data_IF_804424397093
#
_entry.id   IF_804424397093
#
_cell.length_a   1.000
_cell.length_b   1.000
_cell.length_c   1.000
_cell.angle_alpha   90.00
_cell.angle_beta   90.00
_cell.angle_gamma   90.00
#
_symmetry.space_group_name_H-M   'P 1'
#
loop_
_entity.id
_entity.type
_entity.pdbx_description
1 polymer ?
#
# COMPACT_ATOMS: atom_id res chain seq x y z
N UNK A 1 15.62 -1.60 -1.29
CA UNK A 1 15.72 -2.55 -2.50
C UNK A 1 17.57 -2.74 -2.49
N UNK A 2 18.36 -4.05 -2.56
CA UNK A 2 19.44 -4.34 -3.18
C UNK A 2 19.55 -3.80 -4.70
N UNK A 3 20.75 -2.96 -5.72
CA UNK A 3 20.78 -3.01 -6.65
C UNK A 3 20.98 -4.22 -7.61
N UNK A 4 21.12 -5.13 -7.33
CA UNK A 4 21.28 -6.51 -7.40
C UNK A 4 19.71 -7.06 -7.51
N UNK A 5 18.93 -7.16 -6.29
CA UNK A 5 18.19 -8.07 -6.56
C UNK A 5 17.16 -7.06 -8.10
N UNK A 6 16.98 -6.14 -7.96
CA UNK A 6 16.38 -5.43 -8.56
C UNK A 6 17.35 -6.15 -10.34
N UNK A 7 18.47 -6.29 -10.58
CA UNK A 7 18.73 -6.32 -12.43
C UNK A 7 18.43 -7.57 -12.10
N UNK A 8 18.35 -8.59 -10.79
CA UNK A 8 18.06 -10.15 -11.21
C UNK A 8 16.22 -10.40 -11.59
N UNK A 9 15.44 -9.13 -10.85
CA UNK A 9 13.92 -9.06 -11.41
C UNK A 9 13.71 -8.27 -13.05
N UNK A 10 14.95 -7.44 -13.13
CA UNK A 10 14.62 -6.88 -15.15
C UNK A 10 15.10 -7.67 -15.97
N UNK A 11 16.48 -8.64 -15.78
CA UNK A 11 16.79 -9.77 -16.20
C UNK A 11 15.50 -10.63 -16.60
N UNK A 12 14.89 -11.16 -15.36
CA UNK A 12 13.67 -12.44 -15.76
C UNK A 12 12.55 -11.78 -16.11
N UNK A 13 12.21 -11.02 -16.15
CA UNK A 13 10.96 -10.47 -16.93
C UNK A 13 10.89 -10.71 -17.99
N UNK A 14 12.21 -10.43 -18.88
CA UNK A 14 12.52 -10.50 -20.57
C UNK A 14 12.45 -11.95 -20.70
N UNK A 15 12.37 -12.80 -19.89
CA UNK A 15 12.92 -14.48 -20.27
C UNK A 15 10.79 -15.18 -19.17
N UNK A 16 9.32 -14.22 -19.03
CA UNK A 16 9.07 -15.06 -18.28
C UNK A 16 8.30 -16.09 -19.24
N UNK A 17 7.16 -17.06 -18.53
CA UNK A 17 6.98 -18.10 -19.17
C UNK A 17 8.06 -19.16 -19.93
N UNK A 18 9.44 -18.56 -19.52
CA UNK A 18 10.28 -19.76 -19.91
C UNK A 18 11.24 -19.87 -19.07
N UNK A 19 12.29 -20.86 -19.25
CA UNK A 19 13.33 -21.24 -18.97
C UNK A 19 14.73 -20.87 -19.19
N UNK A 20 15.22 -20.57 -18.38
CA UNK A 20 16.63 -20.07 -18.07
C UNK A 20 17.89 -20.54 -17.34
N UNK A 21 18.97 -20.92 -17.63
CA UNK A 21 19.84 -21.37 -16.50
C UNK A 21 20.19 -20.33 -15.72
N UNK A 22 20.64 -21.09 -14.51
CA UNK A 22 21.04 -20.02 -13.47
C UNK A 22 22.71 -19.66 -14.05
N UNK A 23 23.15 -20.37 -14.58
CA UNK A 23 24.89 -20.23 -15.08
C UNK A 23 24.62 -19.08 -16.04
N UNK A 24 23.71 -18.82 -16.59
CA UNK A 24 23.19 -17.46 -17.74
C UNK A 24 22.70 -15.94 -16.91
N UNK A 25 22.01 -16.45 -15.81
CA UNK A 25 21.74 -15.01 -15.16
C UNK A 25 23.04 -14.40 -14.59
N UNK A 26 23.82 -15.55 -13.56
CA UNK A 26 25.15 -14.69 -12.85
C UNK A 26 26.44 -14.33 -14.08
N UNK A 27 26.18 -14.77 -15.37
CA UNK A 27 27.32 -14.22 -16.11
C UNK A 27 26.52 -12.94 -16.64
N UNK A 28 25.41 -12.57 -16.84
CA UNK A 28 24.47 -11.82 -17.88
C UNK A 28 24.33 -10.63 -16.69
N UNK A 29 24.66 -10.83 -15.25
CA UNK A 29 24.24 -9.75 -14.41
C UNK A 29 26.26 -9.47 -13.83
N UNK A 30 27.17 -10.16 -14.06
CA UNK A 30 27.97 -10.26 -13.62
C UNK A 30 28.18 -10.11 -12.07
N UNK A 31 27.45 -10.87 -11.14
CA UNK A 31 27.83 -10.97 -10.15
C UNK A 31 27.63 -12.20 -9.66
N UNK A 32 27.95 -12.63 -8.09
CA UNK A 32 28.86 -13.07 -7.47
C UNK A 32 27.48 -14.64 -7.68
N UNK A 33 27.78 -15.90 -7.76
CA UNK A 33 27.11 -17.26 -8.04
C UNK A 33 26.42 -17.28 -6.73
N UNK A 34 27.19 -17.15 -5.14
CA UNK A 34 26.08 -16.85 -4.25
C UNK A 34 25.23 -16.33 -4.02
N UNK A 35 25.86 -14.82 -4.05
CA UNK A 35 24.55 -13.94 -3.77
C UNK A 35 23.88 -14.18 -4.98
N UNK A 36 23.48 -14.24 -6.47
CA UNK A 36 22.20 -14.78 -7.11
C UNK A 36 21.86 -16.33 -6.76
N UNK A 37 22.09 -16.89 -6.29
CA UNK A 37 21.33 -18.24 -5.45
C UNK A 37 20.61 -17.55 -4.04
N UNK A 38 20.90 -16.45 -3.85
CA UNK A 38 19.93 -16.31 -2.44
C UNK A 38 19.15 -15.64 -3.29
N UNK A 39 19.40 -14.32 -4.07
CA UNK A 39 17.92 -13.72 -4.59
C UNK A 39 17.20 -14.77 -4.92
N UNK A 40 17.73 -15.91 -5.96
CA UNK A 40 17.07 -17.05 -6.08
C UNK A 40 16.06 -17.40 -5.45
N UNK A 41 16.30 -17.77 -4.32
CA UNK A 41 15.75 -18.66 -3.08
C UNK A 41 14.78 -17.80 -2.55
N UNK A 42 15.13 -16.73 -2.34
CA UNK A 42 13.91 -15.33 -2.06
C UNK A 42 12.85 -15.35 -2.92
N UNK A 43 13.40 -15.51 -4.54
CA UNK A 43 12.12 -15.12 -5.93
C UNK A 43 11.36 -16.54 -5.75
N UNK A 44 11.82 -17.74 -5.24
CA UNK A 44 11.29 -18.54 -5.44
C UNK A 44 10.21 -19.16 -4.35
N UNK A 45 10.74 -18.79 -2.92
CA UNK A 45 9.68 -18.27 -1.85
C UNK A 45 8.53 -17.36 -2.03
N UNK A 46 8.80 -16.47 -2.91
CA UNK A 46 7.75 -15.16 -3.02
C UNK A 46 6.46 -16.06 -4.13
N UNK A 47 7.15 -17.10 -5.01
CA UNK A 47 6.30 -17.68 -5.87
C UNK A 47 6.54 -17.19 -7.17
N UNK A 48 7.71 -15.85 -7.67
CA UNK A 48 8.19 -15.88 -8.84
C UNK A 48 9.02 -16.30 -9.53
N UNK A 49 9.14 -17.54 -9.23
CA UNK A 49 10.24 -18.61 -10.14
C UNK A 49 10.13 -19.85 -9.23
N UNK A 50 10.24 -20.58 -9.78
CA UNK A 50 10.26 -22.51 -9.93
C UNK A 50 11.53 -22.83 -10.65
N UNK A 51 12.44 -23.05 -9.67
CA UNK A 51 13.82 -23.99 -9.88
C UNK A 51 13.50 -25.63 -10.30
N UNK A 52 14.20 -25.64 -11.02
CA UNK A 52 14.18 -27.34 -11.96
C UNK A 52 15.58 -27.43 -12.06
N UNK A 53 15.84 -29.19 -11.32
CA UNK A 53 16.89 -29.62 -11.81
C UNK A 53 17.65 -30.70 -12.81
N UNK A 54 18.36 -30.23 -13.85
CA UNK A 54 18.55 -31.45 -14.93
C UNK A 54 19.98 -31.62 -14.83
N UNK A 55 20.36 -32.77 -14.46
CA UNK A 55 21.73 -33.65 -14.66
C UNK A 55 22.57 -32.37 -13.60
N UNK A 56 23.68 -31.67 -13.96
CA UNK A 56 24.14 -31.11 -12.72
C UNK A 56 24.08 -29.21 -13.07
N UNK A 57 22.73 -29.04 -13.57
CA UNK A 57 22.88 -27.73 -14.10
C UNK A 57 21.13 -27.18 -13.50
N UNK A 58 21.31 -26.22 -12.62
CA UNK A 58 20.17 -25.83 -12.41
C UNK A 58 19.17 -24.84 -13.08
N UNK A 59 18.29 -24.98 -13.97
CA UNK A 59 17.27 -24.33 -14.36
C UNK A 59 16.64 -23.36 -13.76
N UNK A 60 16.07 -22.25 -14.17
CA UNK A 60 15.10 -21.39 -13.78
C UNK A 60 14.27 -21.06 -14.22
N UNK A 61 12.92 -21.64 -14.30
CA UNK A 61 11.29 -21.35 -15.13
C UNK A 61 10.71 -20.01 -14.01
N UNK A 62 10.79 -19.19 -15.06
CA UNK A 62 10.09 -17.57 -14.75
C UNK A 62 8.82 -17.97 -15.05
N UNK A 63 8.09 -17.79 -14.02
CA UNK A 63 6.83 -17.71 -13.74
C UNK A 63 5.77 -16.49 -14.26
N UNK A 64 5.15 -16.94 -15.30
CA UNK A 64 4.19 -15.64 -15.91
C UNK A 64 3.57 -14.75 -14.76
N UNK A 65 3.72 -13.65 -15.04
CA UNK A 65 3.40 -12.53 -14.31
C UNK A 65 4.10 -12.02 -13.31
N UNK A 66 5.12 -12.37 -13.35
CA UNK A 66 6.67 -10.75 -12.93
C UNK A 66 6.27 -9.88 -13.38
N UNK A 67 5.01 -9.59 -13.07
CA UNK A 67 4.69 -7.87 -13.56
C UNK A 67 5.88 -6.82 -12.09
N UNK A 68 6.99 -6.21 -12.80
CA UNK A 68 6.89 -4.97 -11.74
C UNK A 68 5.67 -4.41 -11.48
N UNK A 69 5.35 -4.67 -10.38
CA UNK A 69 4.49 -3.60 -9.81
C UNK A 69 5.51 -2.83 -9.35
N UNK A 70 5.65 -1.68 -10.77
CA UNK A 70 5.90 -0.27 -10.44
C UNK A 70 5.49 0.03 -9.16
N UNK A 71 5.84 -0.28 -7.78
CA UNK A 71 5.47 0.96 -7.00
C UNK A 71 5.85 2.16 -7.74
N UNK A 72 5.15 2.71 -8.61
CA UNK A 72 5.06 4.19 -8.60
C UNK A 72 4.36 4.55 -7.49
N UNK A 73 5.23 5.64 -6.59
CA UNK A 73 4.46 6.46 -5.68
C UNK A 73 3.57 7.05 -6.85
N UNK A 74 2.59 6.50 -7.52
CA UNK A 74 1.18 6.48 -6.91
C UNK A 74 1.07 7.10 -5.66
N UNK A 75 1.35 7.98 -5.64
CA UNK A 75 0.79 8.54 -3.83
C UNK A 75 -0.72 8.32 -3.99
N UNK A 76 -1.11 7.07 -3.35
CA UNK A 76 -2.05 6.60 -3.34
C UNK A 76 -2.99 8.13 -2.89
N UNK A 77 -3.66 8.17 -3.90
CA UNK A 77 -4.70 9.66 -3.32
C UNK A 77 -5.74 9.38 -2.10
N UNK A 78 -5.05 10.12 -0.84
CA UNK A 78 -5.92 9.53 0.13
C UNK A 78 -6.38 10.97 0.43
N UNK A 79 -8.11 10.69 -0.25
CA UNK A 79 -8.81 11.89 0.55
C UNK A 79 -9.42 11.62 1.42
N UNK A 80 -9.24 12.81 2.56
CA UNK A 80 -9.63 12.88 4.20
C UNK A 80 -11.04 13.70 3.73
N UNK A 81 -11.77 13.33 4.43
CA UNK A 81 -12.85 14.26 4.63
C UNK A 81 -12.90 15.26 5.79
N UNK A 82 -13.03 16.13 6.28
CA UNK A 82 -13.08 16.70 7.57
C UNK A 82 -14.56 17.45 7.74
N UNK A 83 -14.91 18.11 8.77
CA UNK A 83 -15.82 19.03 8.99
C UNK A 83 -14.73 20.48 9.60
N UNK A 84 -15.53 21.70 9.00
CA UNK A 84 -15.15 22.50 9.25
C UNK A 84 -15.03 22.57 11.30
N UNK A 85 -13.68 22.96 11.89
CA UNK A 85 -14.00 22.77 13.34
C UNK A 85 -12.49 23.68 13.74
N UNK A 86 -12.27 24.40 14.56
CA UNK A 86 -11.18 24.52 15.64
C UNK A 86 -9.87 23.47 15.92
N UNK A 87 -10.80 22.69 16.24
CA UNK A 87 -10.12 21.00 16.96
C UNK A 87 -9.34 20.63 15.93
N UNK A 88 -8.77 20.50 14.68
CA UNK A 88 -8.41 20.00 14.23
C UNK A 88 -6.57 20.20 13.74
N UNK A 89 -6.13 21.11 14.77
CA UNK A 89 -4.42 21.52 14.84
C UNK A 89 -3.75 20.14 14.38
N UNK A 90 -4.33 18.97 14.76
CA UNK A 90 -3.25 17.83 14.79
C UNK A 90 -3.46 17.71 12.76
N UNK A 91 -4.29 17.98 12.25
CA UNK A 91 -4.23 17.07 10.87
C UNK A 91 -2.92 17.69 10.02
N UNK A 92 -1.94 18.91 10.30
CA UNK A 92 -1.20 18.78 9.44
C UNK A 92 -0.07 18.08 9.69
N UNK A 93 0.06 17.89 11.23
CA UNK A 93 0.66 16.88 11.48
C UNK A 93 0.53 15.36 10.86
N UNK A 94 -0.82 14.80 10.61
CA UNK A 94 -0.84 13.97 10.04
C UNK A 94 -0.73 13.63 8.45
N UNK A 95 -1.16 14.51 7.92
CA UNK A 95 -0.93 14.73 6.51
C UNK A 95 0.97 14.73 6.20
N UNK A 96 1.73 15.78 7.12
CA UNK A 96 3.03 15.01 7.10
C UNK A 96 3.72 14.25 7.48
N UNK A 97 3.05 13.17 8.38
CA UNK A 97 3.53 12.02 8.39
C UNK A 97 2.67 10.39 7.42
N UNK A 98 1.93 11.26 6.87
CA UNK A 98 1.37 10.03 5.61
C UNK A 98 1.75 10.39 4.42
N UNK A 99 2.40 11.80 3.93
CA UNK A 99 3.23 12.02 2.69
C UNK A 99 4.69 11.22 2.98
N UNK A 100 5.23 11.36 4.47
CA UNK A 100 6.49 10.55 4.45
C UNK A 100 6.63 8.94 4.21
N UNK A 101 5.08 8.73 4.38
CA UNK A 101 4.71 6.73 3.88
C UNK A 101 4.43 7.00 2.74
N UNK A 102 4.21 8.06 1.30
CA UNK A 102 4.05 8.24 0.50
C UNK A 102 3.06 8.39 -0.49
N UNK A 103 1.99 8.68 0.57
CA UNK A 103 0.66 8.94 0.58
C UNK A 103 0.39 10.89 -0.51
N UNK A 104 -0.28 11.20 -1.14
CA UNK A 104 -0.81 12.41 -1.50
C UNK A 104 -2.31 12.17 -0.73
N UNK A 105 -2.03 13.38 0.18
CA UNK A 105 -2.84 13.50 0.92
C UNK A 105 -4.27 15.12 0.56
N UNK A 106 -5.28 14.77 0.15
CA UNK A 106 -6.18 15.47 -0.44
C UNK A 106 -7.44 15.53 0.95
N UNK A 107 -7.23 17.01 1.45
CA UNK A 107 -8.53 17.50 2.39
C UNK A 107 -9.59 18.12 2.17
N UNK A 108 -10.72 17.23 2.01
CA UNK A 108 -12.03 18.04 1.54
C UNK A 108 -12.53 18.40 3.01
N UNK A 109 -12.99 19.67 3.05
CA UNK A 109 -13.37 20.57 3.97
C UNK A 109 -15.65 20.46 4.02
N UNK A 110 -15.98 19.74 4.70
CA UNK A 110 -17.37 19.59 4.50
C UNK A 110 -17.99 20.71 5.80
N UNK A 111 -19.39 21.55 5.58
CA UNK A 111 -19.69 22.17 6.43
C UNK A 111 -20.54 21.66 7.66
N UNK A 112 -20.56 20.45 7.90
CA UNK A 112 -21.58 19.85 9.01
C UNK A 112 -21.16 18.23 8.55
N UNK A 113 -21.30 17.43 10.02
CA UNK A 113 -21.09 16.21 10.47
C UNK A 113 -21.93 15.27 9.30
N UNK A 114 -22.68 15.40 8.73
CA UNK A 114 -23.85 14.33 8.51
C UNK A 114 -23.30 14.63 6.79
N UNK A 115 -22.91 15.70 6.18
CA UNK A 115 -22.03 15.65 4.99
C UNK A 115 -21.19 14.97 5.12
N UNK A 116 -19.94 14.87 5.72
CA UNK A 116 -18.35 14.35 5.77
C UNK A 116 -18.80 13.15 6.00
N UNK A 117 -20.02 12.32 7.28
CA UNK A 117 -19.98 11.18 6.86
C UNK A 117 -20.86 10.56 5.80
N UNK A 118 -21.77 11.37 5.37
CA UNK A 118 -22.38 10.44 3.56
C UNK A 118 -21.11 10.47 2.35
N UNK A 119 -20.43 11.56 2.67
CA UNK A 119 -18.92 11.61 1.48
C UNK A 119 -18.68 9.94 1.73
N UNK A 120 -17.88 10.18 3.13
CA UNK A 120 -17.41 8.87 3.46
C UNK A 120 -18.44 7.58 3.09
N UNK A 121 -19.46 7.39 3.00
CA UNK A 121 -20.80 6.45 3.08
C UNK A 121 -20.33 5.85 1.20
N UNK A 122 -20.47 7.46 0.67
CA UNK A 122 -20.89 7.44 -0.88
C UNK A 122 -19.33 7.04 -1.63
N UNK A 123 -18.58 6.66 -0.62
CA UNK A 123 -16.49 6.73 -1.39
C UNK A 123 -16.58 8.02 -2.17
N UNK A 124 -16.61 8.78 -1.77
CA UNK A 124 -15.94 10.36 -2.16
C UNK A 124 -15.46 10.40 -1.81
N UNK A 125 -14.88 10.27 -0.16
CA UNK A 125 -13.88 10.36 0.92
C UNK A 125 -13.56 8.92 0.90
N UNK A 126 -11.85 8.56 1.65
CA UNK A 126 -11.90 7.33 1.90
C UNK A 126 -11.65 7.16 3.03
N UNK A 127 -11.32 8.41 4.27
CA UNK A 127 -11.42 8.65 5.80
C UNK A 127 -12.27 10.13 6.13
N UNK A 128 -13.02 9.98 6.78
CA UNK A 128 -13.87 11.11 6.85
C UNK A 128 -14.03 11.06 8.96
N UNK A 129 -13.64 12.50 9.58
CA UNK A 129 -13.61 13.01 10.86
C UNK A 129 -14.62 13.80 10.96
N UNK A 130 -16.11 13.60 11.19
CA UNK A 130 -17.19 13.61 11.92
C UNK A 130 -17.89 13.46 13.00
N UNK A 131 -18.47 14.42 13.81
CA UNK A 131 -19.27 13.82 15.15
C UNK A 131 -19.69 12.71 14.56
N UNK A 132 -19.66 11.65 16.63
CA UNK A 132 -20.03 10.49 16.26
C UNK A 132 -21.40 10.29 15.88
N UNK A 133 -22.28 11.06 16.08
CA UNK A 133 -23.72 11.27 15.96
C UNK A 133 -23.94 11.09 14.56
N UNK A 134 -23.80 12.01 13.86
CA UNK A 134 -24.35 11.83 12.39
C UNK A 134 -23.31 10.05 11.82
N UNK A 135 -22.02 9.66 12.32
CA UNK A 135 -21.76 8.52 11.73
C UNK A 135 -22.84 7.03 12.03
N UNK A 136 -23.37 7.25 13.60
CA UNK A 136 -24.28 6.25 13.89
C UNK A 136 -25.54 6.20 12.78
N UNK A 137 -26.15 7.12 12.19
CA UNK A 137 -27.19 7.23 11.43
C UNK A 137 -26.29 6.31 10.19
N UNK A 138 -25.34 6.31 9.50
CA UNK A 138 -25.36 5.79 8.70
C UNK A 138 -24.60 4.21 8.40
N UNK A 139 -23.99 3.85 9.98
CA UNK A 139 -23.92 2.59 10.51
C UNK A 139 -24.83 1.63 9.65
N UNK A 140 -25.91 1.73 10.16
CA UNK A 140 -26.91 0.51 10.30
C UNK A 140 -27.04 0.15 8.41
N UNK A 141 -26.91 1.63 8.04
CA UNK A 141 -27.79 1.60 6.33
C UNK A 141 -26.23 0.96 5.34
N UNK A 142 -25.22 1.27 5.40
CA UNK A 142 -24.03 0.69 5.14
C UNK A 142 -23.27 -0.05 5.66
N UNK A 143 -23.21 -1.74 5.07
CA UNK A 143 -22.66 -3.02 5.76
C UNK A 143 -20.93 -2.81 5.70
N UNK A 144 -20.27 -1.68 4.75
CA UNK A 144 -19.20 -1.28 4.74
C UNK A 144 -18.23 -0.32 5.34
N UNK A 145 -19.27 0.80 6.37
CA UNK A 145 -19.44 1.63 6.84
C UNK A 145 -18.58 1.35 8.13
N UNK A 146 -17.50 1.13 8.73
CA UNK A 146 -16.86 1.29 9.86
C UNK A 146 -16.56 2.21 10.58
N UNK A 147 -16.61 2.72 12.05
CA UNK A 147 -16.51 3.54 12.89
C UNK A 147 -15.42 3.16 13.46
N UNK A 148 -14.32 4.44 13.18
CA UNK A 148 -13.04 3.91 14.13
C UNK A 148 -12.99 5.28 15.53
N UNK A 149 -13.32 4.94 16.41
CA UNK A 149 -13.53 5.76 17.56
C UNK A 149 -12.08 5.95 18.07
N UNK A 150 -11.00 6.51 16.98
CA UNK A 150 -9.62 6.51 17.75
C UNK A 150 -9.56 8.18 17.17
N UNK A 151 -10.22 9.34 16.92
CA UNK A 151 -10.15 10.45 16.40
C UNK A 151 -10.01 11.21 17.30
N UNK A 152 -10.51 11.05 18.54
CA UNK A 152 -10.88 12.32 19.78
C UNK A 152 -9.47 12.34 20.51
N UNK A 153 -9.05 12.98 20.41
CA UNK A 153 -8.60 13.62 22.17
C UNK A 153 -9.24 14.75 22.23
N UNK A 154 -10.25 14.88 23.69
CA UNK A 154 -10.43 16.32 24.10
C UNK A 154 -11.86 16.56 23.61
N UNK A 155 -13.02 15.79 23.90
CA UNK A 155 -14.36 16.11 24.33
C UNK A 155 -14.69 16.92 25.18
N UNK A 156 -15.68 17.76 25.32
CA UNK A 156 -16.38 18.52 26.47
C UNK A 156 -17.59 17.84 26.87
N UNK A 157 -17.62 17.64 28.55
CA UNK A 157 -18.48 17.13 29.08
C UNK A 157 -19.76 18.20 29.52
N UNK A 158 -20.80 18.54 29.14
CA UNK A 158 -21.65 19.14 29.59
C UNK A 158 -22.51 18.64 30.71
N UNK A 159 -21.99 19.25 31.88
CA UNK A 159 -22.61 18.63 33.67
C UNK A 159 -23.64 20.20 33.69
N UNK A 160 -24.80 19.64 33.72
CA UNK A 160 -25.78 20.83 34.22
C UNK A 160 -26.10 20.20 35.74
N UNK A 161 -26.79 21.15 36.42
CA UNK A 161 -26.36 20.64 38.09
C UNK A 161 -28.01 20.83 38.15
#
# INVERSE_FOLDING_TARGET
MSSVKWRVLELLKNYQGSYIPQSHIHRALRASKSRVSEILCELESEGLITRVIIGKSKIIYVNPGIFEKYVETQHRVLKIGIVYSSEYLFIGGLVKRLRKRGFNVEILVYRDGLRAARALAEGAVHIALSPLVGQLYFYPTYRTYRVILAGLQGGFRVVYK
#
